data_IF_042915485468
#
_entry.id   IF_042915485468
#
_cell.length_a   1.000
_cell.length_b   1.000
_cell.length_c   1.000
_cell.angle_alpha   90.00
_cell.angle_beta   90.00
_cell.angle_gamma   90.00
#
_symmetry.space_group_name_H-M   'P 1'
#
loop_
_entity.id
_entity.type
_entity.pdbx_description
1 polymer ?
#
# COMPACT_ATOMS: atom_id res chain seq x y z
N UNK A 1 -9.62 -10.04 -14.91
CA UNK A 1 -8.49 -8.81 -14.90
C UNK A 1 -8.47 -7.85 -15.58
N UNK A 2 -7.84 -6.74 -15.09
CA UNK A 2 -8.01 -5.13 -15.46
C UNK A 2 -6.62 -4.90 -15.75
N UNK A 3 -6.64 -4.62 -17.31
CA UNK A 3 -5.67 -3.94 -17.71
C UNK A 3 -5.95 -2.42 -17.70
N UNK A 4 -4.57 -1.87 -17.00
CA UNK A 4 -4.46 -0.72 -17.11
C UNK A 4 -3.35 -0.02 -17.27
N UNK A 5 -2.66 0.55 -17.89
CA UNK A 5 -1.47 1.12 -18.16
C UNK A 5 -0.72 2.26 -17.56
N UNK A 6 0.37 1.82 -16.77
CA UNK A 6 0.93 2.57 -16.28
C UNK A 6 1.76 3.69 -16.75
N UNK A 7 2.27 4.67 -16.46
CA UNK A 7 3.37 5.53 -17.09
C UNK A 7 4.86 5.29 -15.96
N UNK A 8 5.99 4.84 -16.80
CA UNK A 8 7.48 5.19 -15.55
C UNK A 8 8.40 5.82 -17.18
N UNK A 9 8.80 7.05 -16.35
CA UNK A 9 9.77 7.98 -17.53
C UNK A 9 8.96 8.02 -18.88
N UNK A 10 7.62 8.26 -18.47
CA UNK A 10 7.00 9.13 -19.65
C UNK A 10 6.62 7.63 -20.47
N UNK A 11 7.24 6.91 -20.57
CA UNK A 11 6.57 5.54 -20.87
C UNK A 11 5.72 4.77 -20.77
N UNK A 12 4.23 3.98 -21.61
CA UNK A 12 3.49 3.53 -21.06
C UNK A 12 4.15 1.96 -20.75
N UNK A 13 3.90 1.18 -19.41
CA UNK A 13 4.24 -0.23 -19.05
C UNK A 13 2.75 -0.57 -19.09
N UNK A 14 2.58 -1.60 -19.78
CA UNK A 14 1.77 -2.54 -19.61
C UNK A 14 1.53 -3.06 -18.24
N UNK A 15 0.03 -3.21 -17.64
CA UNK A 15 0.19 -4.13 -16.43
C UNK A 15 -1.12 -4.48 -16.30
N UNK A 16 -1.25 -5.94 -15.70
CA UNK A 16 -2.47 -6.77 -15.38
C UNK A 16 -2.68 -6.99 -14.11
N UNK A 17 -3.73 -6.54 -13.60
CA UNK A 17 -4.50 -6.75 -12.17
C UNK A 17 -4.87 -8.23 -12.17
N UNK A 18 -4.70 -8.90 -11.22
CA UNK A 18 -5.01 -10.29 -10.75
C UNK A 18 -6.04 -9.95 -9.43
N UNK A 19 -7.19 -10.06 -9.78
CA UNK A 19 -8.26 -9.85 -8.77
C UNK A 19 -7.99 -11.22 -7.45
N UNK A 20 -7.75 -12.15 -8.33
CA UNK A 20 -7.51 -13.56 -7.61
C UNK A 20 -6.29 -13.41 -6.18
N UNK A 21 -5.33 -13.19 -6.52
CA UNK A 21 -4.23 -12.58 -5.79
C UNK A 21 -3.70 -11.50 -5.16
N UNK A 22 -4.51 -10.35 -5.54
CA UNK A 22 -4.66 -8.90 -4.98
C UNK A 22 -3.13 -8.35 -5.96
N UNK A 23 -2.95 -9.01 -6.99
CA UNK A 23 -1.49 -8.45 -7.46
C UNK A 23 -1.24 -7.99 -8.56
N UNK A 24 -0.63 -7.40 -8.75
CA UNK A 24 0.04 -6.56 -10.26
C UNK A 24 0.61 -7.04 -11.01
N UNK A 25 1.02 -7.44 -12.24
CA UNK A 25 1.53 -7.88 -13.19
C UNK A 25 2.01 -7.20 -14.19
N UNK A 26 3.32 -6.80 -14.31
CA UNK A 26 3.56 -5.58 -15.10
C UNK A 26 5.25 -6.35 -16.24
N UNK A 27 4.95 -5.77 -17.81
CA UNK A 27 5.51 -6.25 -18.61
C UNK A 27 6.71 -6.22 -18.98
N UNK A 28 7.48 -6.81 -18.10
CA UNK A 28 9.21 -7.13 -17.92
C UNK A 28 9.83 -6.22 -19.32
N UNK A 29 9.48 -6.41 -20.79
CA UNK A 29 10.18 -6.21 -21.65
C UNK A 29 9.74 -4.22 -21.54
N UNK A 30 8.54 -4.03 -21.82
CA UNK A 30 8.27 -2.56 -21.32
C UNK A 30 9.44 -1.80 -20.56
N UNK A 31 9.61 -2.62 -19.08
CA UNK A 31 10.65 -2.00 -18.02
C UNK A 31 11.74 -1.88 -18.67
N UNK A 32 11.85 -3.10 -18.95
CA UNK A 32 13.60 -3.32 -20.05
C UNK A 32 13.49 -2.15 -21.09
N UNK A 33 12.42 -1.96 -21.67
CA UNK A 33 12.73 -0.80 -23.28
C UNK A 33 13.08 0.28 -22.18
N UNK A 34 12.70 0.69 -21.36
CA UNK A 34 12.49 2.12 -20.42
C UNK A 34 14.26 2.43 -20.00
N UNK A 35 14.27 1.21 -19.27
CA UNK A 35 15.60 1.40 -18.45
C UNK A 35 16.84 1.37 -19.32
N UNK A 36 16.53 0.64 -20.22
CA UNK A 36 17.82 0.49 -21.49
C UNK A 36 18.14 1.15 -22.67
N UNK A 37 16.59 2.42 -22.67
CA UNK A 37 16.78 2.95 -23.78
C UNK A 37 16.84 2.42 -25.34
N UNK A 38 16.18 1.64 -25.27
CA UNK A 38 15.96 0.96 -26.28
C UNK A 38 14.78 1.36 -27.68
N UNK A 39 15.21 1.86 -28.50
CA UNK A 39 14.74 2.20 -29.52
C UNK A 39 13.07 2.01 -29.87
N UNK A 40 13.09 0.65 -29.92
CA UNK A 40 11.79 -0.39 -29.95
C UNK A 40 11.47 -1.58 -29.11
N UNK A 41 10.50 -1.78 -29.53
CA UNK A 41 10.38 -3.33 -28.19
C UNK A 41 10.83 -4.69 -28.72
N UNK A 42 11.05 -5.00 -30.07
CA UNK A 42 11.91 -5.97 -30.44
C UNK A 42 13.31 -5.92 -29.99
N UNK A 43 13.77 -4.56 -29.92
CA UNK A 43 15.01 -4.68 -29.42
C UNK A 43 15.31 -4.52 -27.67
N UNK A 44 14.62 -4.60 -27.40
CA UNK A 44 14.41 -4.71 -26.42
C UNK A 44 13.62 -5.91 -25.52
N UNK A 45 13.47 -6.83 -26.50
CA UNK A 45 12.80 -8.28 -26.07
C UNK A 45 13.75 -9.29 -26.52
N UNK A 46 14.95 -8.64 -27.35
CA UNK A 46 16.23 -9.27 -27.48
C UNK A 46 17.33 -9.21 -26.58
N UNK A 47 17.06 -8.08 -25.87
CA UNK A 47 18.46 -7.79 -24.70
C UNK A 47 17.25 -8.52 -23.35
N UNK A 48 15.95 -8.20 -23.01
CA UNK A 48 15.63 -9.60 -22.15
C UNK A 48 15.77 -10.80 -22.10
N UNK A 49 15.55 -10.86 -23.20
CA UNK A 49 16.05 -12.56 -23.68
C UNK A 49 17.37 -13.08 -23.21
N UNK A 50 18.64 -12.15 -23.50
CA UNK A 50 19.72 -12.42 -23.53
C UNK A 50 20.63 -12.14 -21.89
N UNK A 51 19.63 -11.03 -20.97
CA UNK A 51 19.46 -10.99 -19.97
C UNK A 51 18.82 -12.34 -18.62
N UNK A 52 17.75 -12.73 -19.26
CA UNK A 52 17.39 -14.22 -18.75
C UNK A 52 18.22 -15.07 -18.82
N UNK A 53 18.59 -15.46 -19.81
CA UNK A 53 19.36 -16.28 -20.60
C UNK A 53 20.65 -16.38 -19.66
N UNK A 54 21.60 -15.31 -19.17
CA UNK A 54 22.44 -15.15 -18.02
C UNK A 54 22.28 -15.35 -16.39
N UNK A 55 20.76 -14.65 -16.43
CA UNK A 55 20.40 -14.88 -14.84
C UNK A 55 20.16 -15.97 -14.42
N UNK A 56 19.41 -16.82 -15.38
CA UNK A 56 19.01 -18.80 -15.66
C UNK A 56 20.53 -18.98 -15.44
N UNK A 57 21.78 -18.86 -15.79
CA UNK A 57 22.47 -19.61 -15.70
C UNK A 57 23.58 -19.12 -14.27
N UNK A 58 22.86 -18.01 -13.58
CA UNK A 58 23.62 -17.41 -12.67
C UNK A 58 22.71 -17.82 -11.26
N UNK A 59 22.13 -18.83 -11.86
CA UNK A 59 20.67 -19.44 -10.65
C UNK A 59 19.80 -18.47 -10.34
N UNK A 60 19.78 -17.24 -10.54
CA UNK A 60 18.88 -16.05 -10.32
C UNK A 60 17.01 -16.80 -10.26
N UNK A 61 16.34 -16.88 -9.23
CA UNK A 61 15.24 -17.14 -8.81
C UNK A 61 14.16 -16.04 -9.61
N UNK A 62 15.14 -14.52 -9.94
CA UNK A 62 14.08 -13.86 -10.54
C UNK A 62 13.42 -14.12 -11.85
N UNK A 63 14.44 -14.64 -12.40
CA UNK A 63 13.42 -15.39 -13.84
C UNK A 63 12.30 -16.37 -13.56
N UNK A 64 12.86 -17.06 -12.67
CA UNK A 64 11.54 -18.57 -12.80
C UNK A 64 10.31 -17.68 -12.03
N UNK A 65 10.69 -16.36 -11.45
CA UNK A 65 9.25 -15.64 -11.11
C UNK A 65 8.73 -14.81 -11.80
N UNK A 66 8.85 -14.92 -13.37
CA UNK A 66 8.12 -14.37 -14.27
C UNK A 66 7.20 -14.95 -15.24
N UNK A 67 6.44 -14.63 -15.12
CA UNK A 67 4.70 -15.46 -15.70
C UNK A 67 4.46 -14.71 -16.90
N UNK A 68 3.88 -16.05 -17.79
CA UNK A 68 3.85 -15.47 -19.00
C UNK A 68 2.44 -15.20 -19.27
N UNK A 69 2.08 -13.71 -19.09
CA UNK A 69 0.61 -13.65 -19.33
C UNK A 69 0.38 -13.03 -20.79
N UNK A 70 -1.49 -12.66 -21.21
CA UNK A 70 -1.67 -12.51 -22.43
C UNK A 70 -1.85 -10.77 -22.00
N UNK A 71 -0.57 -10.38 -22.94
CA UNK A 71 -1.17 -8.56 -22.94
C UNK A 71 -0.87 -7.86 -24.11
N UNK A 72 -2.29 -6.87 -24.55
CA UNK A 72 -2.32 -6.30 -25.46
C UNK A 72 -1.24 -5.40 -26.42
N UNK A 73 -0.96 -5.88 -27.22
CA UNK A 73 0.30 -5.03 -28.28
C UNK A 73 -0.59 -4.03 -29.16
N UNK A 74 0.64 -2.95 -29.67
CA UNK A 74 -0.03 -1.77 -29.88
C UNK A 74 -1.06 -2.30 -31.54
N UNK A 75 -1.15 -3.44 -32.10
CA UNK A 75 -1.74 -3.66 -33.17
C UNK A 75 -3.07 -4.63 -32.49
N UNK A 76 -3.47 -4.25 -31.51
CA UNK A 76 -5.07 -4.64 -30.84
C UNK A 76 -4.67 -6.34 -30.29
N UNK A 77 -3.99 -7.28 -30.87
CA UNK A 77 -3.82 -8.52 -30.17
C UNK A 77 -3.22 -8.87 -29.02
N UNK A 78 -3.80 -9.81 -28.58
CA UNK A 78 -2.94 -10.40 -27.36
C UNK A 78 -1.74 -11.44 -27.39
N UNK A 79 -0.93 -11.10 -27.22
CA UNK A 79 0.45 -11.90 -26.90
C UNK A 79 1.23 -11.88 -25.70
N UNK A 80 1.66 -13.10 -25.68
CA UNK A 80 2.27 -13.73 -24.26
C UNK A 80 3.70 -13.03 -24.54
N UNK A 81 3.59 -12.60 -23.18
CA UNK A 81 4.39 -11.81 -22.78
C UNK A 81 5.16 -12.01 -21.26
N UNK A 82 6.19 -12.22 -21.18
CA UNK A 82 6.91 -12.16 -19.63
C UNK A 82 6.32 -11.25 -18.37
N UNK A 83 6.28 -11.20 -17.82
CA UNK A 83 5.41 -10.37 -16.81
C UNK A 83 5.75 -10.48 -15.31
N UNK A 84 6.15 -9.46 -14.80
CA UNK A 84 6.79 -10.01 -13.52
C UNK A 84 5.62 -9.18 -12.59
N UNK A 85 5.89 -9.54 -10.57
CA UNK A 85 5.08 -8.75 -9.92
C UNK A 85 6.55 -7.52 -9.18
N UNK A 86 6.04 -6.16 -8.47
CA UNK A 86 6.94 -5.38 -8.65
C UNK A 86 8.19 -6.17 -7.62
N UNK A 87 7.75 -6.85 -6.61
CA UNK A 87 8.95 -7.48 -6.49
C UNK A 87 9.76 -7.60 -7.45
N UNK A 88 9.56 -8.83 -8.13
CA UNK A 88 10.20 -9.17 -9.04
C UNK A 88 11.11 -8.33 -9.90
N UNK A 89 9.97 -7.14 -10.43
CA UNK A 89 10.86 -6.37 -11.12
C UNK A 89 12.03 -5.61 -10.63
N UNK A 90 11.60 -5.26 -9.01
CA UNK A 90 13.12 -4.57 -8.25
C UNK A 90 13.97 -5.31 -8.57
N UNK A 91 14.09 -5.88 -8.27
CA UNK A 91 14.93 -7.45 -8.24
C UNK A 91 15.84 -7.52 -9.47
N UNK A 92 14.87 -7.25 -10.89
CA UNK A 92 15.51 -7.64 -12.09
C UNK A 92 16.22 -6.15 -12.29
N UNK A 93 15.49 -4.92 -11.74
CA UNK A 93 16.51 -3.71 -12.24
C UNK A 93 17.48 -3.50 -11.55
N UNK A 94 17.97 -4.58 -10.26
CA UNK A 94 19.21 -4.52 -9.77
C UNK A 94 20.78 -5.43 -10.84
N UNK A 95 20.22 -6.24 -11.79
CA UNK A 95 21.06 -6.79 -12.55
C UNK A 95 21.23 -5.94 -14.04
N UNK A 96 20.12 -4.42 -14.18
CA UNK A 96 20.28 -4.49 -15.44
C UNK A 96 21.91 -3.41 -15.36
N UNK A 97 22.39 -3.37 -15.96
CA UNK A 97 23.45 -2.28 -16.42
C UNK A 97 22.89 -1.32 -17.37
N UNK A 98 22.21 -0.21 -16.80
CA UNK A 98 22.41 0.67 -17.09
C UNK A 98 22.22 1.79 -16.45
N UNK A 99 22.90 3.43 -16.71
CA UNK A 99 22.30 4.47 -16.17
C UNK A 99 21.19 4.91 -15.65
N UNK A 100 19.91 4.52 -16.45
CA UNK A 100 18.38 4.72 -16.18
C UNK A 100 18.18 4.64 -15.05
N UNK A 101 18.94 2.65 -14.43
CA UNK A 101 18.95 1.40 -13.47
C UNK A 101 19.10 2.55 -12.19
N UNK A 102 20.05 3.18 -12.42
CA UNK A 102 20.77 3.70 -11.25
C UNK A 102 20.12 4.61 -10.21
N UNK A 103 19.40 5.50 -10.75
CA UNK A 103 18.74 5.71 -9.47
C UNK A 103 17.94 4.83 -8.69
N UNK A 104 16.74 4.16 -9.29
CA UNK A 104 16.26 2.90 -8.83
C UNK A 104 17.26 2.08 -8.14
N UNK A 105 18.51 1.74 -7.98
CA UNK A 105 19.38 1.29 -7.53
C UNK A 105 19.67 1.83 -5.74
N UNK A 106 20.33 3.02 -6.43
CA UNK A 106 20.09 3.98 -5.27
C UNK A 106 19.03 4.24 -4.48
N UNK A 107 18.19 4.77 -4.98
CA UNK A 107 16.68 4.61 -3.59
C UNK A 107 16.56 3.13 -3.19
N UNK A 108 16.64 1.83 -3.36
CA UNK A 108 16.50 0.38 -3.15
C UNK A 108 17.50 0.55 -2.30
N UNK A 109 18.98 1.26 -1.89
CA UNK A 109 19.81 0.61 -1.06
C UNK A 109 19.22 1.51 -0.17
N UNK A 110 18.98 2.89 -0.50
CA UNK A 110 18.43 3.89 0.94
C UNK A 110 17.06 3.46 1.67
N UNK A 111 16.15 2.67 1.03
CA UNK A 111 15.18 2.06 1.40
C UNK A 111 15.45 0.75 2.42
N UNK A 112 16.12 0.05 1.93
CA UNK A 112 17.13 -1.05 2.76
C UNK A 112 17.59 -0.74 3.94
N UNK A 113 18.45 0.45 3.69
CA UNK A 113 19.42 1.06 5.01
C UNK A 113 18.19 2.03 5.73
N UNK A 114 17.15 2.38 5.48
CA UNK A 114 16.51 3.36 6.59
C UNK A 114 15.51 2.15 7.18
N UNK A 115 14.86 0.71 6.59
CA UNK A 115 14.69 -0.17 7.18
C UNK A 115 15.18 -0.98 8.46
N UNK A 116 16.84 -1.24 7.73
CA UNK A 116 17.40 -1.77 8.83
C UNK A 116 17.41 -0.70 10.08
N UNK A 117 17.93 0.75 10.05
CA UNK A 117 17.79 1.59 10.92
C UNK A 117 16.50 1.19 11.79
N UNK A 118 15.32 1.59 11.05
CA UNK A 118 13.81 1.23 11.78
C UNK A 118 13.57 -0.33 12.65
N UNK A 119 14.77 -1.25 12.21
CA UNK A 119 14.63 -2.43 12.92
C UNK A 119 15.54 -2.11 14.34
N UNK A 120 16.56 -1.34 14.02
CA UNK A 120 17.21 -1.23 14.99
C UNK A 120 16.57 -0.24 16.53
N UNK A 121 16.14 0.96 15.80
CA UNK A 121 15.46 2.39 16.64
C UNK A 121 13.65 2.21 15.73
N UNK A 122 12.44 1.25 16.63
CA UNK A 122 11.35 1.26 15.78
C UNK A 122 10.86 2.66 16.04
N UNK A 123 10.83 3.76 16.42
CA UNK A 123 10.46 5.01 16.69
C UNK A 123 10.73 5.74 15.23
N UNK A 124 11.75 5.36 14.69
CA UNK A 124 12.08 6.24 13.26
C UNK A 124 10.64 5.36 12.20
N UNK A 125 10.22 4.57 12.43
CA UNK A 125 9.12 4.36 11.36
C UNK A 125 8.07 4.56 12.16
N UNK A 126 7.85 5.34 13.29
CA UNK A 126 6.54 6.08 13.56
C UNK A 126 6.55 7.37 12.94
N UNK A 127 7.77 8.20 12.95
CA UNK A 127 8.33 9.34 12.79
C UNK A 127 8.16 9.51 11.54
N UNK A 128 8.66 8.56 10.47
CA UNK A 128 8.58 7.99 8.78
C UNK A 128 6.98 8.50 8.77
N UNK A 129 6.18 7.55 9.33
CA UNK A 129 4.86 7.24 9.04
C UNK A 129 4.13 9.12 9.55
N UNK A 130 4.73 9.52 10.65
CA UNK A 130 4.03 11.01 11.24
C UNK A 130 4.31 12.15 9.60
N UNK A 131 5.85 12.22 9.39
CA UNK A 131 5.92 12.97 8.20
C UNK A 131 5.32 12.91 6.99
N UNK A 132 4.36 11.16 6.26
CA UNK A 132 4.13 11.01 5.71
C UNK A 132 2.56 11.86 5.25
N UNK A 133 1.84 11.64 6.89
CA UNK A 133 0.84 11.97 6.98
C UNK A 133 0.67 13.71 6.83
N UNK A 134 1.87 14.35 7.51
CA UNK A 134 2.00 16.08 7.24
C UNK A 134 2.23 16.18 6.14
N UNK A 135 3.04 15.32 5.06
CA UNK A 135 3.25 16.09 3.94
C UNK A 135 2.15 15.80 3.47
N UNK A 136 0.53 14.79 3.22
CA UNK A 136 -0.41 14.93 2.94
C UNK A 136 -1.52 15.72 3.46
N UNK A 137 -0.70 16.86 4.28
CA UNK A 137 -1.56 17.90 4.75
C UNK A 137 -2.42 17.58 5.81
N UNK A 138 -2.53 16.59 6.57
CA UNK A 138 -3.12 16.05 7.83
C UNK A 138 -2.53 16.92 8.78
N UNK A 139 -3.54 17.70 10.03
CA UNK A 139 -3.02 18.22 11.15
C UNK A 139 -2.18 17.72 12.34
N UNK A 140 -1.45 18.23 13.42
CA UNK A 140 -0.79 17.48 14.49
C UNK A 140 -1.59 16.55 14.90
N UNK A 141 -2.91 17.04 15.15
CA UNK A 141 -4.24 16.40 16.09
C UNK A 141 -4.69 15.34 15.41
N UNK A 142 -4.88 15.74 13.87
CA UNK A 142 -5.73 14.50 13.10
C UNK A 142 -4.23 13.26 13.44
N UNK A 143 -3.28 13.26 13.27
CA UNK A 143 -2.04 12.80 13.39
C UNK A 143 -2.04 11.66 14.82
N UNK A 144 -2.09 12.29 15.84
CA UNK A 144 -2.19 11.93 17.01
C UNK A 144 -3.16 11.34 16.96
N UNK A 145 -4.63 11.71 16.69
CA UNK A 145 -5.72 10.47 16.70
C UNK A 145 -5.38 9.20 15.96
N UNK A 146 -4.87 9.49 14.88
CA UNK A 146 -4.54 8.22 13.99
C UNK A 146 -3.90 7.47 14.89
N UNK A 147 -2.51 7.87 15.11
CA UNK A 147 -1.88 6.77 16.35
C UNK A 147 -2.32 6.26 17.27
N UNK A 148 -3.01 6.79 17.96
CA UNK A 148 -3.84 6.39 19.37
C UNK A 148 -5.24 5.83 18.84
N UNK A 149 -5.37 5.75 17.62
CA UNK A 149 -6.36 4.55 17.21
C UNK A 149 -5.49 3.02 16.90
N UNK A 150 -4.48 3.44 15.98
CA UNK A 150 -3.40 2.69 15.71
C UNK A 150 -3.15 1.68 16.84
N UNK A 151 -2.80 2.18 18.20
CA UNK A 151 -2.49 1.38 19.17
C UNK A 151 -3.72 0.53 19.51
N UNK A 152 -4.57 1.47 19.94
CA UNK A 152 -6.01 0.48 20.15
C UNK A 152 -6.25 -0.57 19.97
N UNK A 153 -6.15 -0.27 18.54
CA UNK A 153 -6.45 -1.41 17.16
C UNK A 153 -5.60 -2.51 17.40
N UNK A 154 -4.32 -2.05 17.79
CA UNK A 154 -3.34 -3.03 17.84
C UNK A 154 -3.44 -4.35 19.44
N UNK A 155 -3.26 -3.60 19.96
CA UNK A 155 -4.07 -3.94 21.45
C UNK A 155 -5.42 -4.93 21.62
N UNK A 156 -5.96 -4.86 20.47
CA UNK A 156 -7.48 -5.81 20.53
C UNK A 156 -7.00 -7.07 19.59
N UNK A 157 -6.21 -6.92 18.45
CA UNK A 157 -5.62 -8.04 17.78
C UNK A 157 -4.76 -8.68 17.92
N UNK A 158 -4.21 -8.29 19.10
CA UNK A 158 -3.79 -9.26 20.01
C UNK A 158 -4.06 -9.57 21.12
N UNK A 159 -5.22 -8.93 21.54
CA UNK A 159 -6.28 -9.82 22.59
C UNK A 159 -6.43 -11.11 21.70
N UNK A 160 -7.06 -10.72 20.54
CA UNK A 160 -7.97 -11.76 19.34
C UNK A 160 -6.81 -13.00 19.09
N UNK A 161 -5.56 -12.90 19.15
CA UNK A 161 -4.59 -13.85 18.69
C UNK A 161 -4.34 -14.64 20.12
N UNK A 162 -4.23 -14.33 20.93
CA UNK A 162 -4.41 -14.94 22.39
C UNK A 162 -5.50 -15.67 23.11
N UNK A 163 -6.42 -15.57 22.01
CA UNK A 163 -7.51 -16.16 22.53
C UNK A 163 -8.26 -16.62 21.59
N UNK A 164 -7.36 -17.26 20.54
CA UNK A 164 -8.04 -18.27 19.53
C UNK A 164 -8.64 -17.91 18.36
N UNK A 165 -8.76 -16.27 18.19
CA UNK A 165 -8.92 -15.82 16.56
C UNK A 165 -7.71 -15.88 15.84
N UNK A 166 -8.48 -16.73 14.46
CA UNK A 166 -7.43 -16.98 13.81
C UNK A 166 -6.71 -15.44 12.90
N UNK A 167 -5.94 -15.19 12.24
CA UNK A 167 -5.44 -13.92 11.89
C UNK A 167 -5.71 -14.08 10.13
N UNK A 168 -6.03 -13.08 9.74
CA UNK A 168 -6.75 -12.90 8.22
C UNK A 168 -8.56 -12.99 8.49
N UNK A 169 -9.17 -14.28 8.30
CA UNK A 169 -10.58 -13.79 8.17
C UNK A 169 -11.63 -13.38 9.13
N UNK A 170 -11.14 -14.07 9.98
CA UNK A 170 -11.82 -13.75 11.58
C UNK A 170 -11.62 -12.56 12.24
N UNK A 171 -10.48 -12.05 11.79
CA UNK A 171 -9.46 -10.68 12.30
C UNK A 171 -10.24 -9.71 11.50
N UNK A 172 -10.33 -9.85 10.33
CA UNK A 172 -11.88 -9.24 8.88
C UNK A 172 -13.39 -9.13 9.52
N UNK A 173 -13.77 -10.08 9.74
CA UNK A 173 -15.29 -10.92 10.41
C UNK A 173 -15.56 -9.97 11.28
N UNK A 174 -14.68 -9.69 12.62
CA UNK A 174 -14.62 -8.92 13.87
C UNK A 174 -14.69 -7.48 13.77
N UNK A 175 -13.51 -6.85 12.41
CA UNK A 175 -13.36 -5.92 12.52
C UNK A 175 -14.48 -5.40 11.15
N UNK A 176 -15.01 -6.08 11.09
CA UNK A 176 -16.25 -5.48 10.07
C UNK A 176 -17.46 -5.83 10.76
N UNK A 177 -17.66 -6.05 11.85
CA UNK A 177 -18.43 -6.26 12.95
C UNK A 177 -18.96 -5.36 13.96
N UNK A 178 -17.53 -5.52 14.41
CA UNK A 178 -17.01 -3.46 15.05
C UNK A 178 -17.87 -2.23 14.36
N UNK A 179 -17.46 -1.97 12.89
CA UNK A 179 -17.40 -1.04 12.24
C UNK A 179 -18.71 -1.09 11.71
N UNK A 180 -19.73 -1.91 11.32
CA UNK A 180 -21.19 -1.72 11.28
C UNK A 180 -21.79 -1.59 12.51
N UNK A 181 -21.28 -2.16 13.31
CA UNK A 181 -22.53 -1.66 14.39
C UNK A 181 -22.23 -0.26 14.88
N UNK A 182 -21.15 0.60 15.21
CA UNK A 182 -20.75 2.20 15.47
C UNK A 182 -21.21 2.62 14.51
N UNK A 183 -20.89 2.33 13.00
CA UNK A 183 -21.04 3.66 11.77
C UNK A 183 -22.12 2.96 11.23
N UNK A 184 -23.45 2.05 10.71
CA UNK A 184 -24.48 1.97 10.62
C UNK A 184 -24.14 1.35 8.98
N UNK A 185 -22.91 1.25 8.96
CA UNK A 185 -22.41 0.76 7.47
C UNK A 185 -20.90 -0.84 7.22
N UNK A 186 -21.50 -1.33 6.83
CA UNK A 186 -19.65 -2.34 6.62
C UNK A 186 -18.57 -1.05 5.82
N UNK A 187 -17.88 -1.73 6.39
CA UNK A 187 -16.38 -1.10 5.86
C UNK A 187 -16.12 -0.71 4.41
N UNK A 188 -16.80 -2.15 3.72
CA UNK A 188 -16.92 -1.96 2.11
C UNK A 188 -17.59 -0.47 1.77
N UNK A 189 -19.26 -0.50 2.32
CA UNK A 189 -19.76 0.53 2.17
C UNK A 189 -19.86 1.57 3.01
N UNK A 190 -18.28 1.73 3.31
CA UNK A 190 -17.88 3.06 4.48
C UNK A 190 -17.09 3.88 3.39
N UNK A 191 -15.99 2.72 2.78
CA UNK A 191 -15.12 3.05 1.45
C UNK A 191 -15.93 3.79 0.39
N UNK A 192 -16.96 3.05 -0.18
CA UNK A 192 -17.69 3.42 -1.39
C UNK A 192 -18.32 4.78 -1.22
N UNK A 193 -18.99 4.88 0.00
CA UNK A 193 -19.31 6.61 0.28
C UNK A 193 -18.74 7.95 0.21
N UNK A 194 -17.34 7.19 1.03
CA UNK A 194 -16.45 8.19 0.45
C UNK A 194 -15.35 8.42 -0.79
N UNK A 195 -16.01 7.35 -2.00
CA UNK A 195 -14.92 7.41 -3.07
C UNK A 195 -14.04 6.76 -3.35
N UNK A 196 -13.97 5.57 -2.10
CA UNK A 196 -12.89 4.53 -2.06
C UNK A 196 -12.84 3.61 -2.85
N UNK A 197 -11.44 2.97 -3.32
CA UNK A 197 -11.50 1.73 -3.95
C UNK A 197 -10.87 0.76 -3.06
N UNK A 198 -9.49 0.85 -3.06
CA UNK A 198 -8.34 -0.02 -2.30
C UNK A 198 -7.97 0.80 -1.10
N UNK A 199 -8.12 1.94 -0.99
CA UNK A 199 -7.09 2.97 0.15
C UNK A 199 -7.50 2.07 1.50
N UNK A 200 -6.67 2.85 2.45
CA UNK A 200 -7.38 2.44 3.92
C UNK A 200 -8.15 3.94 4.34
N UNK A 201 -9.56 3.01 4.81
CA UNK A 201 -10.20 3.43 5.42
C UNK A 201 -10.01 5.10 6.18
N UNK A 202 -9.25 4.35 6.71
CA UNK A 202 -8.81 5.11 8.30
C UNK A 202 -8.40 6.68 7.94
N UNK A 203 -7.60 6.39 6.83
CA UNK A 203 -6.45 7.62 6.13
C UNK A 203 -7.60 8.73 5.68
N UNK A 204 -8.63 8.32 5.60
CA UNK A 204 -9.68 9.47 4.55
C UNK A 204 -10.66 9.15 5.82
N UNK A 205 -11.14 9.33 6.84
CA UNK A 205 -11.77 9.65 7.77
C UNK A 205 -11.70 10.76 8.90
N UNK A 206 -12.78 11.37 9.19
CA UNK A 206 -12.69 12.77 10.05
C UNK A 206 -12.05 12.58 11.71
N UNK A 207 -11.77 13.41 12.30
CA UNK A 207 -11.46 13.29 13.49
C UNK A 207 -12.46 12.73 14.23
N UNK A 208 -13.47 13.11 14.19
CA UNK A 208 -14.99 12.10 14.74
C UNK A 208 -14.89 10.59 14.39
N UNK A 209 -14.90 10.35 13.60
CA UNK A 209 -14.49 9.17 12.81
C UNK A 209 -14.03 8.17 13.37
N UNK A 210 -12.58 8.86 13.54
CA UNK A 210 -11.26 7.96 14.01
C UNK A 210 -11.88 7.79 15.88
N UNK A 211 -12.14 8.81 16.02
CA UNK A 211 -12.42 8.93 17.76
C UNK A 211 -13.87 7.64 18.14
N UNK A 212 -14.57 7.35 17.44
CA UNK A 212 -15.66 6.82 17.59
C UNK A 212 -15.32 4.97 16.96
N UNK A 213 -14.44 5.26 16.08
CA UNK A 213 -13.84 4.20 15.36
C UNK A 213 -12.68 3.30 16.26
N UNK A 214 -11.62 4.52 17.12
CA UNK A 214 -11.16 3.97 18.63
C UNK A 214 -12.17 3.40 19.60
N UNK A 215 -13.32 4.27 19.83
CA UNK A 215 -14.06 3.59 21.18
C UNK A 215 -14.37 2.43 21.09
N UNK A 216 -15.30 2.29 19.75
CA UNK A 216 -15.84 0.88 19.60
C UNK A 216 -15.24 0.01 19.76
N UNK A 217 -13.83 0.02 19.29
CA UNK A 217 -12.50 -1.14 19.63
C UNK A 217 -11.96 -1.30 21.19
N UNK A 218 -12.20 0.06 21.45
CA UNK A 218 -11.39 0.00 22.97
C UNK A 218 -12.19 -0.92 23.61
N UNK A 219 -14.07 -0.60 23.79
CA UNK A 219 -15.12 -1.16 24.40
C UNK A 219 -14.99 -2.46 23.86
N UNK A 220 -15.10 -3.30 22.89
CA UNK A 220 -14.99 -4.18 22.18
C UNK A 220 -13.77 -5.41 23.11
N UNK A 221 -12.67 -4.81 23.06
CA UNK A 221 -11.88 -5.41 24.38
C UNK A 221 -11.82 -5.13 25.71
N UNK A 222 -12.07 -4.24 25.95
CA UNK A 222 -12.56 -4.36 27.36
C UNK A 222 -13.82 -4.97 27.77
N UNK A 223 -14.64 -5.36 27.32
CA UNK A 223 -15.62 -6.20 27.29
C UNK A 223 -15.48 -7.88 27.07
N UNK A 224 -14.38 -7.95 26.23
CA UNK A 224 -13.94 -9.27 25.73
C UNK A 224 -13.00 -9.73 26.78
N UNK A 225 -12.16 -8.79 27.21
CA UNK A 225 -11.31 -9.00 28.64
C UNK A 225 -12.37 -9.49 29.78
N UNK A 226 -12.89 -8.66 30.00
CA UNK A 226 -14.00 -8.56 31.52
C UNK A 226 -14.46 -9.81 31.30
N UNK A 227 -14.84 -10.47 30.16
CA UNK A 227 -15.71 -11.76 29.91
C UNK A 227 -14.55 -13.15 30.08
N UNK A 228 -13.89 -12.84 29.81
CA UNK A 228 -12.51 -13.67 29.53
C UNK A 228 -13.19 -14.43 27.86
N UNK A 229 -13.12 -13.72 26.89
CA UNK A 229 -14.18 -14.04 25.64
C UNK A 229 -13.01 -15.08 24.65
N UNK A 230 -13.13 -16.14 24.74
CA UNK A 230 -12.64 -17.44 24.01
C UNK A 230 -13.20 -17.38 22.47
N UNK A 231 -12.75 -17.49 21.42
CA UNK A 231 -12.82 -18.01 20.16
C UNK A 231 -14.07 -17.02 19.19
N UNK A 232 -14.21 -17.22 18.48
CA UNK A 232 -15.06 -16.54 17.30
C UNK A 232 -16.30 -16.14 17.42
N UNK A 233 -17.30 -17.28 18.54
CA UNK A 233 -18.41 -16.61 18.99
C UNK A 233 -18.61 -15.72 20.38
N UNK A 234 -18.35 -15.79 20.78
CA UNK A 234 -17.89 -14.89 22.27
C UNK A 234 -17.30 -13.64 22.30
N UNK A 235 -16.22 -13.42 21.12
CA UNK A 235 -15.10 -11.84 20.31
C UNK A 235 -16.45 -11.35 19.65
N UNK A 236 -17.75 -11.98 19.06
CA UNK A 236 -18.34 -11.61 18.07
C UNK A 236 -19.86 -11.03 18.94
N UNK A 237 -19.87 -11.45 20.45
CA UNK A 237 -20.68 -10.87 21.51
C UNK A 237 -20.17 -9.39 22.07
N UNK A 238 -18.78 -9.78 22.36
CA UNK A 238 -17.61 -8.39 22.66
C UNK A 238 -17.51 -7.30 21.79
N UNK A 239 -17.72 -7.61 20.37
CA UNK A 239 -17.66 -7.09 19.03
C UNK A 239 -19.22 -5.76 19.05
N UNK A 240 -20.21 -6.85 19.16
CA UNK A 240 -21.44 -6.28 19.12
C UNK A 240 -22.25 -4.93 20.22
N UNK A 241 -21.10 -5.58 21.38
CA UNK A 241 -21.82 -4.90 22.54
C UNK A 241 -20.74 -3.40 22.78
N UNK A 242 -19.48 -3.57 22.57
CA UNK A 242 -18.66 -2.52 22.26
C UNK A 242 -18.87 -1.47 21.05
N UNK A 243 -19.42 -2.10 19.67
CA UNK A 243 -19.93 -1.12 18.55
C UNK A 243 -20.76 -0.87 19.00
N UNK A 244 -22.20 -1.37 19.68
CA UNK A 244 -23.43 -0.59 20.50
C UNK A 244 -23.22 0.75 21.46
N UNK A 245 -22.12 0.91 22.13
CA UNK A 245 -21.36 1.55 23.37
C UNK A 245 -21.10 2.88 22.36
N UNK A 246 -20.32 2.42 21.26
CA UNK A 246 -20.18 3.85 20.35
C UNK A 246 -21.11 4.36 19.08
N UNK A 247 -21.93 3.39 18.96
CA UNK A 247 -23.39 3.86 18.09
C UNK A 247 -24.03 4.68 18.90
N UNK A 248 -24.32 4.45 20.23
CA UNK A 248 -25.08 5.25 21.31
C UNK A 248 -23.92 6.43 21.36
N UNK A 249 -23.27 6.56 21.78
CA UNK A 249 -22.75 7.75 22.25
C UNK A 249 -22.66 8.78 20.58
N UNK A 250 -22.21 8.14 19.63
CA UNK A 250 -22.62 8.80 18.19
C UNK A 250 -23.82 9.49 18.28
N UNK A 251 -25.18 8.49 17.73
CA UNK A 251 -26.37 8.81 17.81
C UNK A 251 -26.61 10.53 18.78
N UNK A 252 -26.17 10.24 20.03
CA UNK A 252 -26.64 11.25 20.99
C UNK A 252 -25.81 12.73 20.32
N UNK A 253 -24.63 12.49 20.32
CA UNK A 253 -23.08 13.43 19.71
C UNK A 253 -24.20 14.55 18.42
N UNK A 254 -24.79 13.25 17.10
CA UNK A 254 -25.39 13.87 16.41
C UNK A 254 -27.27 14.45 16.68
N UNK A 255 -27.76 13.85 17.46
CA UNK A 255 -28.83 14.52 18.00
C UNK A 255 -28.76 15.96 18.72
N UNK A 256 -27.59 16.06 19.07
CA UNK A 256 -27.32 17.20 20.11
C UNK A 256 -26.59 18.60 19.21
N UNK A 257 -25.92 17.99 18.28
CA UNK A 257 -25.16 19.07 17.03
C UNK A 257 -25.92 18.79 15.58
N UNK A 258 -26.74 18.52 15.41
CA UNK A 258 -27.66 18.45 14.47
C UNK A 258 -26.70 17.90 13.24
N UNK A 259 -25.49 17.25 13.18
CA UNK A 259 -24.49 16.97 12.38
C UNK A 259 -24.06 15.25 12.05
N UNK A 260 -23.77 14.87 11.07
CA UNK A 260 -23.82 13.19 10.85
C UNK A 260 -22.33 13.35 11.46
N UNK A 261 -22.22 12.39 12.03
CA UNK A 261 -20.06 12.02 12.19
C UNK A 261 -19.84 10.79 10.67
N UNK A 262 -20.66 9.93 10.34
CA UNK A 262 -20.48 9.32 8.98
C UNK A 262 -21.15 9.95 8.06
N UNK A 263 -20.04 10.49 7.59
CA UNK A 263 -20.21 11.07 6.07
C UNK A 263 -19.28 10.68 5.06
N UNK A 264 -19.82 11.22 4.09
CA UNK A 264 -19.26 10.96 2.21
C UNK A 264 -17.88 11.63 2.33
N UNK A 265 -17.41 12.77 3.18
CA UNK A 265 -16.52 13.87 2.82
C UNK A 265 -15.07 13.01 3.10
N UNK A 266 -14.62 13.00 1.67
CA UNK A 266 -13.00 12.28 1.71
C UNK A 266 -12.18 13.18 2.36
N UNK A 267 -11.59 13.21 3.53
CA UNK A 267 -10.66 14.45 3.90
C UNK A 267 -9.59 14.17 2.69
N UNK A 268 -8.91 13.20 2.72
CA UNK A 268 -7.81 12.72 1.06
C UNK A 268 -8.39 12.63 -0.02
N UNK A 269 -8.67 13.33 -1.08
CA UNK A 269 -9.14 12.97 -2.02
C UNK A 269 -8.35 11.66 -2.59
N UNK A 270 -8.92 10.58 -3.41
CA UNK A 270 -7.76 9.04 -3.86
C UNK A 270 -7.21 10.15 -5.08
N UNK A 271 -6.13 10.09 -4.61
CA UNK A 271 -4.91 10.58 -5.43
C UNK A 271 -5.27 9.53 -6.82
N UNK A 272 -5.01 10.36 -7.92
CA UNK A 272 -4.40 9.88 -8.80
C UNK A 272 -3.30 8.86 -8.72
N UNK A 273 -2.86 7.44 -9.03
CA UNK A 273 -1.89 6.53 -8.59
C UNK A 273 -0.89 7.54 -8.86
N UNK A 274 -0.19 8.51 -8.01
CA UNK A 274 1.06 9.21 -7.57
C UNK A 274 2.35 8.44 -8.89
N UNK A 275 2.77 9.15 -9.72
CA UNK A 275 4.03 8.64 -10.39
C UNK A 275 4.78 8.12 -9.32
N UNK A 276 5.96 7.33 -9.53
CA UNK A 276 6.44 7.15 -8.28
C UNK A 276 7.35 8.44 -8.38
N UNK A 277 7.92 8.80 -6.99
CA UNK A 277 8.39 10.32 -6.89
C UNK A 277 9.74 10.29 -7.70
N UNK A 278 9.56 11.31 -8.42
CA UNK A 278 10.36 12.18 -9.31
C UNK A 278 11.77 11.41 -9.05
N UNK A 279 12.66 10.61 -9.26
CA UNK A 279 13.83 10.45 -9.21
C UNK A 279 14.77 11.62 -9.22
N UNK A 280 15.17 11.69 -8.59
CA UNK A 280 16.50 13.27 -8.69
C UNK A 280 17.09 12.83 -9.76
N UNK A 281 17.36 14.27 -10.53
CA UNK A 281 17.69 14.49 -11.57
C UNK A 281 19.58 13.65 -11.61
N UNK A 282 19.91 13.76 -12.37
CA UNK A 282 21.44 12.88 -11.92
C UNK A 282 22.28 14.56 -12.07
N UNK A 283 22.58 14.65 -10.64
CA UNK A 283 23.80 15.81 -11.26
C UNK A 283 24.88 15.77 -12.37
N UNK A 284 24.39 17.09 -13.17
CA UNK A 284 25.80 17.23 -14.42
C UNK A 284 27.30 17.09 -13.43
N UNK A 285 27.88 16.03 -13.94
CA UNK A 285 29.32 16.36 -13.97
C UNK A 285 29.89 17.58 -14.66
N UNK A 286 30.45 18.44 -13.53
CA UNK A 286 31.31 19.49 -13.84
C UNK A 286 32.31 19.16 -14.92
N UNK A 287 31.93 19.80 -16.19
CA UNK A 287 33.56 19.30 -16.63
C UNK A 287 34.82 20.53 -16.39
N UNK A 288 35.59 19.69 -15.75
CA UNK A 288 36.83 20.06 -15.58
C UNK A 288 37.51 20.54 -16.82
N UNK A 289 37.00 22.31 -17.00
CA UNK A 289 38.03 22.78 -17.95
C UNK A 289 39.74 22.22 -18.46
N UNK A 290 40.75 22.05 -19.13
CA UNK A 290 41.97 21.27 -18.77
C UNK A 290 42.69 23.24 -18.52
N UNK A 291 43.10 23.06 -17.24
CA UNK A 291 43.85 24.34 -17.47
C UNK A 291 45.37 23.96 -18.47
N UNK A 292 45.73 25.35 -19.36
CA UNK A 292 46.45 25.75 -19.71
C UNK A 292 47.71 25.34 -19.21
N UNK A 293 48.83 25.20 -19.77
CA UNK A 293 50.22 24.77 -18.64
C UNK A 293 50.93 26.15 -19.76
N UNK A 294 51.38 27.67 -19.02
CA UNK A 294 52.29 28.47 -19.51
C UNK A 294 53.42 27.99 -20.14
#
# INVERSE_FOLDING_TARGET
>A
MKILPTQFDGHAIRRLYDETTDTWWFSVVDVVQVLTQQADYQTARKYWNQLKGRLAKEGSESVTACHRLKLPAADGKNYLTDCATAESLLRLVQSIPSPKAEPIKLWLAKVGYERMQEIADPAQALDRARQTWQQLGRSDKWIQQRMTGQETRNKLTDYWAEHGIAPGQEFALLTNLIHQEWAGLSVAQHKAKKGLKSQNLRDHMSEAELIFTALAELSTRQIASAQDATGLQENQGAAHAGGRIARQARQQLEAQTGQPVVTGANYLPPQAPTAMPELPAPKAKSVRTPRKKP
#
